data_IF_088912797377
#
_entry.id   IF_088912797377
#
_cell.length_a   1.000
_cell.length_b   1.000
_cell.length_c   1.000
_cell.angle_alpha   90.00
_cell.angle_beta   90.00
_cell.angle_gamma   90.00
#
_symmetry.space_group_name_H-M   'P 1'
#
loop_
_entity.id
_entity.type
_entity.pdbx_description
1 polymer ?
#
# COMPACT_ATOMS: atom_id res chain seq x y z
N UNK A 1 -4.54 29.54 -13.22
CA UNK A 1 -3.60 29.39 -12.52
C UNK A 1 -2.90 27.72 -12.78
N UNK A 2 -1.35 28.15 -12.64
CA UNK A 2 -0.16 26.89 -13.36
C UNK A 2 -0.24 25.87 -12.30
N UNK A 3 -0.15 24.31 -12.86
CA UNK A 3 0.32 23.70 -11.83
C UNK A 3 1.28 23.93 -10.90
N UNK A 4 2.61 24.30 -11.33
CA UNK A 4 3.68 25.28 -10.43
C UNK A 4 3.14 26.19 -9.56
N UNK A 5 2.39 27.24 -9.42
CA UNK A 5 1.16 28.07 -8.65
C UNK A 5 0.78 27.05 -7.81
N UNK A 6 -0.06 26.42 -8.30
CA UNK A 6 -0.47 25.03 -7.29
C UNK A 6 -0.12 24.17 -6.53
N UNK A 7 1.17 23.89 -6.77
CA UNK A 7 2.48 23.71 -5.85
C UNK A 7 2.71 24.03 -5.05
N UNK A 8 3.20 25.52 -5.38
CA UNK A 8 3.87 26.55 -4.53
C UNK A 8 2.81 27.18 -3.80
N UNK A 9 1.71 26.99 -3.69
CA UNK A 9 0.83 27.37 -2.37
C UNK A 9 0.67 27.53 -1.37
N UNK A 10 1.53 26.29 -0.44
CA UNK A 10 1.60 25.83 0.64
C UNK A 10 2.81 26.26 0.99
N UNK A 11 4.20 26.26 -0.05
CA UNK A 11 5.03 26.74 0.64
C UNK A 11 5.41 28.26 1.07
N UNK A 12 4.83 28.63 -0.27
CA UNK A 12 4.46 30.12 -0.37
C UNK A 12 3.55 30.68 0.87
N UNK A 13 2.41 29.94 1.57
CA UNK A 13 1.76 30.31 3.04
C UNK A 13 2.55 30.37 4.33
N UNK A 14 3.57 29.60 3.76
CA UNK A 14 4.19 29.19 5.20
C UNK A 14 5.86 30.40 5.00
N UNK A 15 5.54 31.22 3.98
CA UNK A 15 6.29 32.68 4.28
C UNK A 15 7.72 32.20 3.59
N UNK A 16 8.18 31.51 3.14
CA UNK A 16 9.52 30.56 2.50
C UNK A 16 9.49 31.57 1.08
N UNK A 17 11.14 31.95 0.64
CA UNK A 17 11.51 33.34 -0.16
C UNK A 17 11.10 32.14 -1.66
N UNK A 18 11.51 32.96 -2.94
CA UNK A 18 11.34 32.63 -3.68
C UNK A 18 11.93 31.29 -4.47
N UNK A 19 13.07 31.58 -4.18
CA UNK A 19 14.31 30.50 -4.51
C UNK A 19 14.26 29.14 -3.75
N UNK A 20 13.62 29.17 -2.47
CA UNK A 20 13.28 28.33 -1.38
C UNK A 20 11.74 27.33 -2.24
N UNK A 21 10.65 28.30 -2.72
CA UNK A 21 9.74 27.97 -2.68
C UNK A 21 10.18 26.89 -4.86
N UNK A 22 10.48 27.72 -5.55
CA UNK A 22 11.08 26.95 -6.94
C UNK A 22 11.46 25.74 -6.78
N UNK A 23 13.05 25.48 -5.45
CA UNK A 23 13.27 24.44 -5.40
C UNK A 23 12.56 23.25 -4.46
N UNK A 24 11.65 23.40 -4.11
CA UNK A 24 10.60 22.54 -3.47
C UNK A 24 9.37 22.46 -4.37
N UNK A 25 9.17 23.06 -5.19
CA UNK A 25 7.99 22.37 -6.39
C UNK A 25 8.62 21.61 -7.00
N UNK A 26 9.78 21.96 -7.79
CA UNK A 26 10.97 21.25 -9.04
C UNK A 26 11.48 19.63 -8.28
N UNK A 27 10.95 19.35 -6.59
CA UNK A 27 11.52 18.89 -6.01
C UNK A 27 10.34 17.74 -5.89
N UNK A 28 9.12 18.44 -5.32
CA UNK A 28 8.13 17.84 -5.00
C UNK A 28 7.75 16.98 -6.58
N UNK A 29 7.38 17.76 -7.69
CA UNK A 29 7.29 17.38 -8.77
C UNK A 29 8.33 15.94 -9.21
N UNK A 30 9.95 16.37 -9.12
CA UNK A 30 10.39 15.21 -9.72
C UNK A 30 9.97 13.81 -8.74
N UNK A 31 9.61 14.30 -7.38
CA UNK A 31 9.12 13.14 -6.59
C UNK A 31 7.62 12.71 -6.77
N UNK A 32 6.80 12.85 -7.25
CA UNK A 32 5.98 12.29 -8.22
C UNK A 32 5.52 11.78 -9.34
N UNK A 33 6.62 12.07 -10.31
CA UNK A 33 7.28 11.97 -11.35
C UNK A 33 6.26 12.79 -12.70
N UNK A 34 6.51 13.87 -12.44
CA UNK A 34 5.76 14.86 -13.23
C UNK A 34 6.48 15.06 -13.87
N UNK A 35 6.02 15.30 -15.42
CA UNK A 35 6.85 16.11 -15.92
C UNK A 35 6.84 17.23 -16.16
N UNK A 36 8.04 17.89 -16.11
CA UNK A 36 8.18 19.78 -15.62
C UNK A 36 7.66 20.38 -16.76
N UNK A 37 7.53 20.08 -17.89
CA UNK A 37 6.41 20.67 -18.70
C UNK A 37 5.27 20.91 -18.29
N UNK A 38 4.52 20.20 -17.43
CA UNK A 38 3.59 20.42 -17.11
C UNK A 38 3.15 21.76 -15.76
N UNK A 39 3.93 21.67 -15.68
CA UNK A 39 4.14 22.55 -14.28
C UNK A 39 3.79 24.18 -14.66
N UNK A 40 3.74 24.34 -16.40
CA UNK A 40 3.01 25.86 -16.73
C UNK A 40 1.73 25.58 -17.52
N UNK A 41 1.28 24.46 -17.14
CA UNK A 41 -0.24 24.01 -17.74
C UNK A 41 -1.22 24.74 -16.60
N UNK A 42 -2.48 24.53 -16.85
CA UNK A 42 -3.36 24.48 -16.49
C UNK A 42 -3.67 23.30 -15.12
N UNK A 43 -4.41 22.82 -14.29
CA UNK A 43 -4.70 21.98 -13.92
C UNK A 43 -5.47 21.20 -13.52
N UNK A 44 -6.42 21.95 -14.82
CA UNK A 44 -8.00 21.83 -15.67
C UNK A 44 -7.63 21.00 -17.00
N UNK A 45 -5.93 21.23 -17.88
CA UNK A 45 -5.73 20.24 -19.02
C UNK A 45 -5.48 18.74 -18.87
N UNK A 46 -5.09 19.02 -17.13
CA UNK A 46 -4.34 17.31 -16.91
C UNK A 46 -5.18 16.22 -16.97
N UNK A 47 -4.50 15.08 -17.03
CA UNK A 47 -5.59 14.11 -16.65
C UNK A 47 -5.81 13.37 -15.58
N UNK A 48 -6.49 12.60 -15.02
CA UNK A 48 -7.08 12.56 -13.52
C UNK A 48 -5.94 12.09 -12.83
N UNK A 49 -4.64 11.63 -13.22
CA UNK A 49 -3.63 10.95 -12.92
C UNK A 49 -2.47 11.97 -12.52
N UNK A 50 -2.51 12.97 -13.36
CA UNK A 50 -1.69 13.90 -13.57
C UNK A 50 -2.11 14.85 -12.62
N UNK A 51 -3.58 15.07 -12.55
CA UNK A 51 -3.76 15.86 -11.45
C UNK A 51 -3.58 15.17 -9.98
N UNK A 52 -3.57 14.41 -9.59
CA UNK A 52 -3.53 13.51 -8.65
C UNK A 52 -1.99 13.86 -7.97
N UNK A 53 -1.02 13.64 -9.05
CA UNK A 53 0.63 13.88 -8.62
C UNK A 53 0.38 15.39 -8.36
N UNK A 54 0.05 16.07 -8.91
CA UNK A 54 -0.34 17.47 -8.37
C UNK A 54 -0.05 18.02 -6.98
N UNK A 55 -1.67 17.29 -7.00
CA UNK A 55 -2.24 17.05 -5.81
C UNK A 55 -1.25 16.71 -4.30
N UNK A 56 -0.41 15.56 -4.95
CA UNK A 56 0.47 14.92 -3.75
C UNK A 56 1.57 16.05 -3.56
N UNK A 57 1.97 16.31 -4.92
CA UNK A 57 3.25 17.27 -4.75
C UNK A 57 3.16 18.12 -4.20
N UNK A 58 1.93 18.93 -4.00
CA UNK A 58 1.70 20.64 -3.49
C UNK A 58 1.68 20.21 -2.07
N UNK A 59 1.31 18.50 -1.18
CA UNK A 59 1.59 18.81 0.10
C UNK A 59 3.36 18.01 0.17
N UNK A 60 3.76 17.52 -0.47
CA UNK A 60 5.19 17.05 -0.40
C UNK A 60 6.09 18.22 -0.46
N UNK A 61 5.85 19.31 -0.95
CA UNK A 61 6.66 20.50 -1.06
C UNK A 61 6.35 21.09 -0.14
N UNK A 62 5.56 20.94 0.97
CA UNK A 62 5.32 21.22 2.23
C UNK A 62 6.67 20.78 3.00
N UNK A 63 7.13 19.68 3.06
CA UNK A 63 8.59 18.84 3.78
C UNK A 63 7.65 18.84 5.32
N UNK A 64 6.09 17.77 5.02
CA UNK A 64 5.97 17.91 6.32
C UNK A 64 6.39 16.55 7.56
N UNK A 65 6.23 16.75 8.52
CA UNK A 65 6.90 15.27 9.49
C UNK A 65 5.82 14.48 9.46
N UNK A 66 4.46 14.44 8.89
CA UNK A 66 3.60 13.25 9.14
C UNK A 66 2.87 13.77 7.29
N UNK A 67 2.78 12.77 6.55
CA UNK A 67 2.22 12.91 5.61
C UNK A 67 0.73 11.74 5.73
N UNK A 68 -0.50 12.53 5.27
CA UNK A 68 -1.68 11.46 5.83
C UNK A 68 -1.97 11.66 4.00
N UNK A 69 -2.84 10.72 3.78
CA UNK A 69 -2.83 10.35 2.00
C UNK A 69 -4.05 9.09 2.09
N UNK A 70 -5.50 9.85 2.01
CA UNK A 70 -6.75 9.26 2.36
C UNK A 70 -6.77 8.66 0.65
N UNK A 71 -7.03 7.36 0.14
CA UNK A 71 -6.59 6.50 -0.53
C UNK A 71 -6.07 7.43 -2.18
N UNK A 72 -4.85 7.52 -2.32
CA UNK A 72 -4.19 8.35 -2.87
C UNK A 72 -4.00 7.61 -4.49
N UNK A 73 -4.36 6.34 -4.62
CA UNK A 73 -4.10 5.39 -5.48
C UNK A 73 -5.32 5.10 -5.98
N UNK A 74 -6.87 5.97 -5.82
CA UNK A 74 -8.48 6.11 -6.14
C UNK A 74 -8.91 6.18 -7.78
N UNK A 75 -9.18 5.28 -8.57
CA UNK A 75 -9.20 5.63 -9.75
C UNK A 75 -8.14 5.34 -11.33
N UNK A 76 -7.21 5.42 -10.45
CA UNK A 76 -5.65 5.03 -11.10
C UNK A 76 -6.10 3.94 -11.44
N UNK A 77 -5.01 3.54 -12.85
CA UNK A 77 -4.97 1.92 -13.08
C UNK A 77 -4.23 1.10 -12.77
N UNK A 78 -3.83 0.11 -12.58
CA UNK A 78 -2.91 -0.69 -11.82
C UNK A 78 -1.50 -0.07 -11.65
N UNK A 79 -0.85 0.36 -13.04
CA UNK A 79 0.29 0.64 -13.44
C UNK A 79 0.70 2.14 -12.44
N UNK A 80 -0.57 2.96 -12.93
CA UNK A 80 -0.04 4.59 -12.01
C UNK A 80 -0.69 4.40 -11.15
N UNK A 81 -0.91 3.26 -9.97
CA UNK A 81 -1.44 2.91 -8.93
C UNK A 81 -0.22 2.55 -8.12
N UNK A 82 0.44 1.59 -8.98
CA UNK A 82 1.81 1.71 -8.38
C UNK A 82 3.31 2.45 -8.34
N UNK A 83 2.98 3.55 -9.25
CA UNK A 83 4.12 4.50 -9.34
C UNK A 83 3.71 5.30 -8.34
N UNK A 84 2.55 6.16 -8.48
CA UNK A 84 2.42 6.84 -6.83
C UNK A 84 2.13 6.68 -5.17
N UNK A 85 2.68 5.01 -5.33
CA UNK A 85 2.89 4.44 -4.16
C UNK A 85 4.00 4.07 -3.77
N UNK A 86 4.79 3.71 -5.01
CA UNK A 86 6.38 3.41 -4.65
C UNK A 86 6.68 4.92 -4.83
N UNK A 87 6.72 5.99 -5.42
CA UNK A 87 7.10 7.00 -5.34
C UNK A 87 6.91 7.82 -3.62
N UNK A 88 5.63 7.45 -2.97
CA UNK A 88 4.96 7.86 -1.82
C UNK A 88 6.61 7.03 -0.86
N UNK A 89 6.69 5.78 -1.10
CA UNK A 89 6.98 5.27 -0.20
C UNK A 89 8.54 5.17 -0.60
N UNK A 90 9.46 5.89 -1.96
CA UNK A 90 10.50 6.79 -1.56
C UNK A 90 11.04 8.24 -0.93
N UNK A 91 9.66 8.62 -1.13
CA UNK A 91 9.95 9.98 -0.51
C UNK A 91 9.76 9.75 0.79
N UNK A 92 9.12 8.02 1.70
CA UNK A 92 9.16 8.39 2.86
C UNK A 92 10.80 7.82 3.30
N UNK A 93 11.49 7.10 2.49
CA UNK A 93 12.69 6.71 2.46
C UNK A 93 13.91 7.59 2.54
N UNK A 94 13.40 8.83 1.59
CA UNK A 94 14.32 9.87 1.12
C UNK A 94 14.28 10.51 2.47
N UNK A 95 13.36 10.88 3.17
CA UNK A 95 12.80 12.08 3.65
C UNK A 95 13.16 12.10 5.51
N UNK A 96 12.42 10.60 5.45
CA UNK A 96 12.60 10.09 7.19
C UNK A 96 10.99 11.02 7.73
N UNK A 97 9.83 11.51 6.56
CA UNK A 97 8.64 11.68 6.75
C UNK A 97 7.75 10.79 6.88
N UNK A 98 6.75 10.40 7.83
CA UNK A 98 5.93 9.57 8.48
C UNK A 98 4.77 9.86 7.90
N UNK A 99 4.58 8.93 6.80
CA UNK A 99 3.50 8.65 5.97
C UNK A 99 2.56 7.76 6.63
N UNK A 100 1.12 8.29 6.85
CA UNK A 100 0.23 7.63 7.43
C UNK A 100 -1.26 7.26 5.69
N UNK A 101 -1.04 6.04 5.12
CA UNK A 101 -1.46 5.54 4.05
C UNK A 101 -2.95 5.21 4.73
N UNK A 102 -3.92 5.51 3.94
CA UNK A 102 -5.78 5.13 4.25
C UNK A 102 -5.97 4.47 2.69
N UNK A 103 -6.13 3.43 2.74
CA UNK A 103 -6.38 2.37 1.70
C UNK A 103 -7.41 0.89 1.83
N UNK A 104 -8.30 0.60 1.08
CA UNK A 104 -8.86 -0.32 1.19
C UNK A 104 -8.50 -1.48 -0.10
N UNK A 105 -7.61 -1.01 -0.04
CA UNK A 105 -6.85 -2.60 -1.06
C UNK A 105 -5.99 -3.11 -0.20
N UNK A 106 -6.03 -3.99 -0.27
CA UNK A 106 -5.13 -5.40 1.05
C UNK A 106 -3.66 -5.44 0.03
N UNK A 107 -4.05 -5.21 -0.92
CA UNK A 107 -2.84 -5.38 -1.65
C UNK A 107 -1.61 -4.45 -1.83
N UNK A 108 -2.06 -3.04 -2.10
CA UNK A 108 -1.71 -2.33 -1.34
C UNK A 108 -0.75 -2.03 0.17
N UNK A 109 -1.80 -2.16 0.55
CA UNK A 109 -1.26 -2.22 2.16
C UNK A 109 -0.04 -3.08 2.26
N UNK A 110 -0.23 -4.46 1.72
CA UNK A 110 0.65 -5.70 1.76
C UNK A 110 2.29 -5.30 1.29
N UNK A 111 2.01 -4.60 0.25
CA UNK A 111 2.94 -4.25 -0.67
C UNK A 111 3.62 -3.20 -0.21
N UNK A 112 3.40 -1.94 0.39
CA UNK A 112 3.66 -0.25 0.79
C UNK A 112 3.77 -0.13 1.95
N UNK A 113 3.10 -0.75 3.17
CA UNK A 113 3.12 -0.69 4.65
C UNK A 113 4.32 -1.34 5.35
N UNK A 114 4.81 -0.86 6.16
CA UNK A 114 5.86 -1.16 7.10
C UNK A 114 4.68 -2.02 8.64
N UNK A 115 3.72 -1.18 8.54
CA UNK A 115 2.77 -1.45 9.60
C UNK A 115 1.06 -1.19 9.31
N UNK A 116 0.39 -2.00 10.06
CA UNK A 116 -1.16 -1.54 10.00
C UNK A 116 -1.39 -1.60 11.19
N UNK A 117 -2.13 -0.56 10.72
CA UNK A 117 -3.62 -0.52 12.16
C UNK A 117 -5.26 -0.82 11.74
N UNK A 118 -5.73 -1.61 11.99
CA UNK A 118 -6.88 -1.86 11.98
C UNK A 118 -8.10 -1.45 12.71
N UNK A 119 -8.94 -0.63 12.43
CA UNK A 119 -10.02 0.09 13.01
C UNK A 119 -11.26 -1.02 12.34
N UNK A 120 -12.16 -1.21 13.77
CA UNK A 120 -13.43 -1.96 13.89
C UNK A 120 -14.07 -1.07 14.69
N UNK A 121 -15.49 -0.81 14.72
CA UNK A 121 -16.25 -0.59 15.67
C UNK A 121 -15.38 1.02 16.37
N UNK A 122 -15.05 2.03 15.72
CA UNK A 122 -14.40 3.19 16.50
C UNK A 122 -13.22 2.89 17.28
N UNK A 123 -12.69 1.52 17.46
CA UNK A 123 -11.54 1.56 17.97
C UNK A 123 -10.42 0.75 17.03
N UNK A 124 -9.22 0.61 17.95
CA UNK A 124 -8.47 0.32 17.35
C UNK A 124 -8.03 -1.75 17.47
N UNK A 125 -8.66 -2.26 16.22
CA UNK A 125 -8.78 -3.43 16.63
C UNK A 125 -7.43 -4.41 16.49
N UNK A 126 -6.06 -3.88 15.73
CA UNK A 126 -4.99 -4.33 15.57
C UNK A 126 -4.24 -3.48 15.11
N UNK A 127 -2.97 -3.57 16.10
CA UNK A 127 -1.75 -2.61 15.62
C UNK A 127 -0.52 -3.41 15.64
N UNK A 128 0.33 -3.69 14.03
CA UNK A 128 1.45 -4.93 14.00
C UNK A 128 1.98 -4.21 12.90
N UNK A 129 2.99 -5.42 12.86
CA UNK A 129 3.72 -4.91 11.21
C UNK A 129 2.74 -5.60 10.16
N UNK A 130 3.00 -5.21 9.19
CA UNK A 130 2.12 -6.17 7.90
C UNK A 130 2.11 -7.77 7.90
N UNK A 131 3.39 -8.15 8.55
CA UNK A 131 3.24 -9.67 8.14
C UNK A 131 2.42 -10.43 9.46
N UNK A 132 2.61 -9.95 10.67
CA UNK A 132 1.59 -10.39 11.80
C UNK A 132 0.28 -9.40 11.97
N UNK A 133 0.00 -8.97 11.20
CA UNK A 133 -1.58 -8.50 10.78
C UNK A 133 -2.40 -9.30 9.95
N UNK A 134 -1.49 -9.50 8.61
CA UNK A 134 -1.79 -10.61 8.04
C UNK A 134 -2.02 -11.91 8.22
N UNK A 135 -1.20 -12.60 9.25
CA UNK A 135 -1.14 -13.65 9.76
C UNK A 135 -2.22 -14.10 10.33
N UNK A 136 -2.93 -12.72 10.97
CA UNK A 136 -4.39 -13.28 11.83
C UNK A 136 -4.99 -12.78 10.98
N UNK A 137 -5.69 -13.38 9.65
CA UNK A 137 -6.30 -13.67 8.44
C UNK A 137 -7.77 -13.89 8.75
N UNK A 138 -8.04 -14.86 9.44
CA UNK A 138 -9.20 -15.62 9.95
C UNK A 138 -9.63 -13.94 10.65
N UNK A 139 -9.23 -13.81 11.87
CA UNK A 139 -9.53 -12.49 12.57
C UNK A 139 -10.18 -11.51 11.53
N UNK A 140 -9.22 -10.80 10.74
CA UNK A 140 -9.38 -9.83 10.00
C UNK A 140 -10.88 -9.96 8.81
N UNK A 141 -10.77 -11.54 8.53
CA UNK A 141 -12.22 -11.73 7.69
C UNK A 141 -13.44 -11.47 8.90
N UNK A 142 -13.34 -11.93 10.16
CA UNK A 142 -14.27 -11.92 10.58
C UNK A 142 -15.01 -10.51 11.52
N UNK A 143 -13.64 -9.71 11.18
CA UNK A 143 -14.27 -8.17 11.72
C UNK A 143 -14.77 -7.56 10.25
N UNK A 144 -15.21 -8.25 9.24
CA UNK A 144 -15.85 -8.00 7.88
C UNK A 144 -14.79 -6.97 6.87
N UNK A 145 -13.48 -7.19 7.08
CA UNK A 145 -12.43 -6.88 6.27
C UNK A 145 -11.93 -8.17 5.52
N UNK A 146 -11.36 -7.55 3.89
CA UNK A 146 -11.11 -8.29 3.15
C UNK A 146 -9.34 -8.99 3.35
N UNK A 147 -8.80 -9.78 2.96
CA UNK A 147 -7.17 -9.60 2.72
C UNK A 147 -6.72 -10.10 1.44
N UNK A 148 -5.54 -10.14 1.13
CA UNK A 148 -4.62 -9.93 0.03
C UNK A 148 -5.04 -11.45 -0.67
N UNK A 149 -5.72 -11.73 -1.97
CA UNK A 149 -5.85 -12.66 -3.03
C UNK A 149 -5.29 -13.39 -2.69
N UNK A 150 -3.98 -13.63 -2.88
CA UNK A 150 -2.79 -14.72 -2.53
C UNK A 150 -3.26 -14.95 -1.21
N UNK A 151 -3.57 -14.92 0.19
CA UNK A 151 -3.73 -15.18 1.21
C UNK A 151 -4.83 -15.91 1.02
N UNK A 152 -6.27 -15.52 0.37
CA UNK A 152 -7.28 -16.46 0.24
C UNK A 152 -7.03 -17.54 -0.50
N UNK A 153 -6.52 -17.53 -1.51
CA UNK A 153 -5.60 -18.71 -2.32
C UNK A 153 -4.82 -19.92 -1.04
N UNK A 154 -4.10 -19.27 -0.02
CA UNK A 154 -3.30 -20.01 0.89
C UNK A 154 -3.93 -20.62 1.56
N UNK A 155 -5.30 -19.71 2.02
CA UNK A 155 -6.42 -20.22 3.04
C UNK A 155 -7.02 -21.67 2.78
N UNK A 156 -7.42 -21.23 0.77
CA UNK A 156 -8.10 -22.77 0.53
C UNK A 156 -7.46 -23.67 0.28
N UNK A 157 -6.39 -23.70 -0.35
CA UNK A 157 -5.70 -24.99 -0.09
C UNK A 157 -5.19 -25.20 1.65
N UNK A 158 -5.35 -24.89 2.38
CA UNK A 158 -4.96 -25.27 3.66
C UNK A 158 -5.93 -25.88 4.01
N UNK A 159 -7.55 -25.30 3.69
CA UNK A 159 -9.05 -25.76 3.89
C UNK A 159 -9.21 -27.59 2.81
N UNK A 160 -8.28 -27.78 1.56
CA UNK A 160 -8.50 -28.63 1.19
C UNK A 160 -7.38 -29.75 1.68
N UNK A 161 -6.73 -29.27 3.02
CA UNK A 161 -5.75 -30.20 3.20
C UNK A 161 -4.68 -30.17 2.67
N UNK A 162 -4.17 -29.03 1.73
CA UNK A 162 -2.57 -29.02 1.28
C UNK A 162 -1.96 -28.27 2.60
N UNK A 163 -0.67 -28.62 3.00
CA UNK A 163 0.74 -28.33 3.67
C UNK A 163 1.50 -27.01 3.60
N UNK A 164 0.55 -25.74 3.37
CA UNK A 164 1.15 -25.08 3.12
C UNK A 164 1.00 -23.69 3.92
N UNK A 165 2.15 -22.70 4.05
CA UNK A 165 1.40 -21.99 4.96
C UNK A 165 0.21 -20.95 5.04
N UNK A 166 -0.29 -20.21 6.67
CA UNK A 166 -1.38 -19.63 6.39
C UNK A 166 -0.98 -17.77 6.11
N UNK A 167 0.00 -17.59 6.41
CA UNK A 167 0.68 -16.26 6.30
C UNK A 167 1.27 -15.72 5.34
N UNK A 168 0.78 -16.47 4.10
CA UNK A 168 1.27 -15.70 2.63
C UNK A 168 0.35 -14.00 2.07
N UNK A 169 1.09 -13.20 2.48
CA UNK A 169 0.38 -11.85 1.60
C UNK A 169 0.61 -11.29 0.61
N UNK A 170 1.66 -11.69 -0.09
CA UNK A 170 2.43 -10.97 -1.05
C UNK A 170 2.12 -11.97 -2.70
N UNK A 171 2.60 -11.61 -3.58
CA UNK A 171 2.67 -12.36 -4.45
C UNK A 171 4.15 -13.25 -4.66
N UNK A 172 5.20 -12.42 -4.28
CA UNK A 172 6.45 -12.61 -4.67
C UNK A 172 6.61 -14.43 -3.35
N UNK A 173 6.27 -14.19 -1.98
CA UNK A 173 5.97 -14.70 -0.91
C UNK A 173 5.30 -16.41 -1.26
N UNK A 174 4.12 -15.45 -2.01
CA UNK A 174 3.16 -16.88 -2.47
C UNK A 174 3.93 -18.25 -3.70
N UNK A 175 4.82 -17.15 -4.67
CA UNK A 175 5.74 -18.24 -5.66
C UNK A 175 6.94 -18.71 -4.42
N UNK A 176 7.23 -18.40 -4.34
CA UNK A 176 8.39 -19.24 -3.01
C UNK A 176 7.76 -20.14 -2.67
N UNK A 177 6.57 -20.22 -1.78
CA UNK A 177 6.06 -21.23 -0.89
C UNK A 177 5.64 -22.32 -1.61
N UNK A 178 4.84 -21.38 -3.26
CA UNK A 178 4.52 -23.24 -4.48
C UNK A 178 5.34 -23.83 -4.71
N UNK A 179 6.91 -22.85 -4.86
CA UNK A 179 8.15 -23.42 -5.46
C UNK A 179 8.59 -24.35 -4.35
N UNK A 180 8.95 -24.00 -3.31
CA UNK A 180 8.96 -25.01 -1.65
C UNK A 180 8.09 -26.28 -2.17
N UNK A 181 6.91 -26.48 -2.02
CA UNK A 181 6.01 -26.97 -2.01
C UNK A 181 5.98 -28.15 -3.29
N UNK A 182 6.47 -27.65 -4.50
CA UNK A 182 6.59 -28.46 -5.39
C UNK A 182 8.11 -29.24 -5.43
N UNK A 183 8.91 -28.61 -5.10
CA UNK A 183 10.34 -29.36 -4.49
C UNK A 183 9.94 -30.49 -3.38
N UNK A 184 9.18 -29.98 -2.15
CA UNK A 184 8.75 -31.62 -1.35
C UNK A 184 8.14 -32.42 -2.42
N UNK A 185 6.96 -32.08 -2.89
CA UNK A 185 6.54 -33.41 -3.60
C UNK A 185 7.19 -33.59 -4.74
N UNK A 186 7.91 -33.55 -5.19
CA UNK A 186 9.20 -33.89 -6.14
C UNK A 186 10.36 -34.59 -5.22
N UNK A 187 10.92 -34.60 -3.94
CA UNK A 187 11.33 -35.15 -3.45
C UNK A 187 10.45 -36.53 -2.58
N UNK A 188 9.27 -36.38 -2.76
CA UNK A 188 8.23 -37.38 -2.27
C UNK A 188 7.89 -37.73 -0.69
N UNK A 189 7.62 -36.43 -0.29
CA UNK A 189 7.56 -35.86 0.74
C UNK A 189 5.86 -35.21 0.97
N UNK A 190 4.93 -35.62 1.65
CA UNK A 190 3.71 -35.83 1.39
C UNK A 190 3.33 -34.12 2.20
N UNK A 191 2.40 -33.61 0.85
CA UNK A 191 2.11 -32.30 1.21
C UNK A 191 0.35 -32.11 1.85
N UNK A 192 0.60 -33.11 2.67
CA UNK A 192 -1.01 -33.31 3.39
C UNK A 192 -0.78 -32.87 4.85
N UNK A 193 -1.77 -31.55 4.82
CA UNK A 193 -1.98 -31.41 6.32
C UNK A 193 -2.33 -32.68 7.09
N UNK A 194 -1.67 -32.22 8.43
CA UNK A 194 -1.98 -33.51 9.26
C UNK A 194 -3.18 -33.58 10.08
N UNK A 195 -4.07 -34.41 10.50
CA UNK A 195 -5.99 -34.03 10.20
C UNK A 195 -6.40 -33.43 11.65
N UNK A 196 -5.54 -33.21 12.51
CA UNK A 196 -6.00 -31.98 13.41
C UNK A 196 -5.54 -31.11 13.32
N UNK A 197 -4.92 -30.22 12.46
CA UNK A 197 -4.93 -29.06 12.00
C UNK A 197 -5.43 -28.49 10.77
N UNK A 198 -6.57 -29.36 10.21
CA UNK A 198 -7.80 -28.87 9.38
C UNK A 198 -8.74 -28.46 10.06
N UNK A 199 -8.94 -28.93 11.43
CA UNK A 199 -10.45 -28.16 11.84
C UNK A 199 -10.14 -27.17 12.66
N UNK A 200 -8.83 -26.13 12.56
CA UNK A 200 -9.21 -24.99 13.67
C UNK A 200 -9.08 -23.82 12.64
N UNK A 201 -9.50 -24.20 10.94
CA UNK A 201 -9.90 -22.89 10.52
C UNK A 201 -11.16 -22.79 9.50
N UNK A 202 -12.11 -23.92 10.19
CA UNK A 202 -13.59 -23.73 9.98
C UNK A 202 -14.11 -22.77 10.98
N UNK A 203 -14.69 -21.51 10.23
CA UNK A 203 -15.52 -20.45 10.72
C UNK A 203 -16.78 -21.28 11.76
N UNK A 204 -17.01 -21.55 12.63
CA UNK A 204 -18.54 -21.79 13.18
C UNK A 204 -19.56 -21.08 12.85
N UNK A 205 -20.16 -21.86 11.62
CA UNK A 205 -21.73 -21.40 11.61
C UNK A 205 -22.66 -21.50 12.62
N UNK A 206 -22.89 -19.79 12.83
CA UNK A 206 -23.93 -19.38 13.31
C UNK A 206 -24.44 -18.55 12.96
#
# INVERSE_FOLDING_TARGET
ETCYKDIAFGPKNMGLDEAEIDRRVHEAASFVGLDEALLERSPFELSGGQKRRVAVAGVMAMKPRILVLDEPAAGLDPEGRDEILSEVKNYHKKTGTTVLLVSHSMEDIAKYADRVLVMSNKKIAMYDTVEQVFARAPELLALGLSVPQVTKIFLKLREMGVDVPADVYTVPYAVKMILEAKQRRDAGESLVLPREQSRKGGVSEC
#
